data_IF_721714342446
#
_entry.id   IF_721714342446
#
_cell.length_a   1.000
_cell.length_b   1.000
_cell.length_c   1.000
_cell.angle_alpha   90.00
_cell.angle_beta   90.00
_cell.angle_gamma   90.00
#
_symmetry.space_group_name_H-M   'P 1'
#
loop_
_entity.id
_entity.type
_entity.pdbx_description
1 polymer ?
#
# COMPACT_ATOMS: atom_id res chain seq x y z
N UNK A 1 -26.71 26.10 -59.43
CA UNK A 1 -26.92 26.15 -57.91
C UNK A 1 -26.76 24.45 -57.12
N UNK A 2 -25.25 24.37 -57.80
CA UNK A 2 -24.48 23.15 -56.17
C UNK A 2 -23.09 24.17 -56.31
N UNK A 3 -22.64 23.69 -55.41
CA UNK A 3 -21.33 23.91 -54.74
C UNK A 3 -20.47 22.60 -55.22
N UNK A 4 -19.54 22.51 -55.78
CA UNK A 4 -18.49 22.91 -55.35
C UNK A 4 -17.57 21.67 -54.59
N UNK A 5 -16.94 20.79 -54.07
CA UNK A 5 -15.66 20.81 -54.83
C UNK A 5 -14.61 20.37 -53.75
N UNK A 6 -14.75 19.04 -53.01
CA UNK A 6 -13.01 18.93 -53.05
C UNK A 6 -12.48 18.14 -51.85
N UNK A 7 -12.60 17.04 -53.17
CA UNK A 7 -11.47 15.51 -51.80
C UNK A 7 -9.88 16.46 -52.06
N UNK A 8 -9.00 15.83 -51.41
CA UNK A 8 -8.66 14.14 -51.50
C UNK A 8 -8.02 14.10 -50.00
N UNK A 9 -7.78 12.57 -50.16
CA UNK A 9 -6.39 11.84 -49.32
C UNK A 9 -6.42 11.41 -47.46
N UNK A 10 -6.39 10.30 -47.40
CA UNK A 10 -5.43 9.41 -47.39
C UNK A 10 -5.85 7.92 -46.60
N UNK A 11 -6.08 7.28 -47.49
CA UNK A 11 -5.76 5.60 -47.05
C UNK A 11 -5.55 5.53 -45.36
N UNK A 12 -6.64 4.73 -44.90
CA UNK A 12 -6.86 4.08 -43.22
C UNK A 12 -5.97 3.13 -43.28
N UNK A 13 -5.44 2.25 -42.10
CA UNK A 13 -6.42 2.28 -40.42
C UNK A 13 -6.10 1.80 -39.22
N UNK A 14 -6.08 3.06 -38.16
CA UNK A 14 -5.49 2.04 -37.34
C UNK A 14 -6.01 3.18 -36.20
N UNK A 15 -7.10 3.45 -34.97
CA UNK A 15 -6.67 3.87 -33.60
C UNK A 15 -8.10 3.43 -33.15
N UNK A 16 -9.46 2.56 -33.91
CA UNK A 16 -9.82 2.53 -32.42
C UNK A 16 -9.88 0.79 -31.84
N UNK A 17 -9.31 1.57 -30.97
CA UNK A 17 -9.43 0.42 -29.25
C UNK A 17 -9.47 1.43 -28.51
N UNK A 18 -10.61 2.26 -28.26
CA UNK A 18 -11.15 2.62 -27.40
C UNK A 18 -11.89 1.53 -26.27
N UNK A 19 -10.84 1.08 -25.37
CA UNK A 19 -10.90 0.21 -23.87
C UNK A 19 -12.54 1.30 -23.22
N UNK A 20 -13.36 1.20 -23.95
CA UNK A 20 -14.79 2.06 -22.85
C UNK A 20 -14.88 0.85 -21.70
N UNK A 21 -14.61 1.39 -20.58
CA UNK A 21 -15.12 0.81 -19.31
C UNK A 21 -16.39 0.98 -19.26
N UNK A 22 -17.38 -0.18 -19.47
CA UNK A 22 -18.32 -0.08 -18.98
C UNK A 22 -18.97 0.39 -18.03
N UNK A 23 -19.70 1.74 -17.95
CA UNK A 23 -20.01 2.48 -16.35
C UNK A 23 -20.91 1.63 -15.89
N UNK A 24 -22.00 0.17 -16.29
CA UNK A 24 -22.77 -0.80 -15.73
C UNK A 24 -21.71 -1.24 -14.86
N UNK A 25 -20.38 -1.42 -15.39
CA UNK A 25 -19.97 -2.99 -14.32
C UNK A 25 -19.33 -1.73 -12.86
N UNK A 26 -19.45 -0.82 -12.80
CA UNK A 26 -19.27 -0.22 -11.63
C UNK A 26 -20.05 0.39 -10.56
N UNK A 27 -21.39 -0.15 -11.08
CA UNK A 27 -22.50 0.51 -9.96
C UNK A 27 -22.56 -0.11 -8.84
N UNK A 28 -21.78 -1.03 -8.14
CA UNK A 28 -21.88 -1.30 -7.02
C UNK A 28 -20.58 -1.78 -6.16
N UNK A 29 -19.34 -1.13 -6.83
CA UNK A 29 -18.00 -1.10 -5.83
C UNK A 29 -17.97 -0.08 -5.04
N UNK A 30 -17.39 -0.02 -3.96
CA UNK A 30 -17.13 1.90 -3.30
C UNK A 30 -15.46 2.56 -4.71
N UNK A 31 -16.03 3.72 -4.27
CA UNK A 31 -15.73 5.01 -5.23
C UNK A 31 -14.15 5.13 -5.33
N UNK A 32 -13.48 4.45 -3.87
CA UNK A 32 -12.39 4.31 -3.52
C UNK A 32 -11.70 3.20 -4.43
N UNK A 33 -12.19 2.70 -4.33
CA UNK A 33 -12.07 0.49 -4.81
C UNK A 33 -12.46 0.64 -6.32
N UNK A 34 -12.64 1.49 -6.97
CA UNK A 34 -12.90 1.58 -8.32
C UNK A 34 -11.64 2.12 -8.98
N UNK A 35 -11.71 3.61 -8.25
CA UNK A 35 -10.06 4.53 -8.54
C UNK A 35 -9.21 3.59 -8.21
N UNK A 36 -8.88 2.72 -7.38
CA UNK A 36 -7.41 2.46 -7.11
C UNK A 36 -7.56 1.23 -8.38
N UNK A 37 -8.53 0.53 -8.59
CA UNK A 37 -8.55 -0.78 -9.86
C UNK A 37 -8.03 -0.04 -11.07
N UNK A 38 -8.90 1.02 -11.70
CA UNK A 38 -8.38 1.52 -12.74
C UNK A 38 -6.93 2.15 -12.35
N UNK A 39 -6.51 2.78 -11.86
CA UNK A 39 -5.31 2.90 -10.76
C UNK A 39 -3.88 1.64 -11.17
N UNK A 40 -4.53 1.07 -11.10
CA UNK A 40 -3.45 -0.54 -11.16
C UNK A 40 -3.69 -0.71 -12.70
N UNK A 41 -4.84 -0.37 -13.86
CA UNK A 41 -4.74 -1.34 -15.02
C UNK A 41 -4.08 0.13 -15.88
N UNK A 42 -3.22 0.89 -15.31
CA UNK A 42 -2.07 2.50 -15.54
C UNK A 42 -3.23 3.68 -16.13
N UNK A 43 -4.64 3.75 -15.90
CA UNK A 43 -5.08 4.87 -15.77
C UNK A 43 -4.67 6.21 -14.89
N UNK A 44 -3.94 7.00 -15.95
CA UNK A 44 -3.37 8.02 -15.05
C UNK A 44 -4.74 9.01 -14.50
N UNK A 45 -5.70 9.17 -15.49
CA UNK A 45 -6.50 10.01 -14.69
C UNK A 45 -6.90 10.41 -13.59
N UNK A 46 -7.18 8.72 -12.78
CA UNK A 46 -7.29 8.70 -11.63
C UNK A 46 -6.71 8.84 -10.47
N UNK A 47 -5.64 9.25 -10.74
CA UNK A 47 -4.23 9.63 -9.83
C UNK A 47 -4.88 11.27 -8.71
N UNK A 48 -5.41 11.98 -9.06
CA UNK A 48 -5.54 12.89 -8.86
C UNK A 48 -6.87 12.91 -7.93
N UNK A 49 -7.63 12.33 -8.47
CA UNK A 49 -8.55 11.51 -7.65
C UNK A 49 -8.55 10.67 -5.79
N UNK A 50 -7.71 9.95 -6.29
CA UNK A 50 -6.77 9.06 -5.40
C UNK A 50 -6.08 9.96 -4.26
N UNK A 51 -5.71 10.84 -4.41
CA UNK A 51 -4.72 11.66 -4.41
C UNK A 51 -5.04 12.63 -3.29
N UNK A 52 -6.36 13.02 -3.55
CA UNK A 52 -7.62 14.34 -2.32
C UNK A 52 -7.94 12.94 -1.51
N UNK A 53 -8.42 11.91 -2.24
CA UNK A 53 -8.94 10.80 -0.96
C UNK A 53 -8.08 10.20 0.04
N UNK A 54 -6.81 9.49 -0.30
CA UNK A 54 -5.82 9.00 0.38
C UNK A 54 -4.99 9.94 1.06
N UNK A 55 -4.48 11.34 0.19
CA UNK A 55 -3.44 12.41 1.06
C UNK A 55 -3.93 12.52 2.31
N UNK A 56 -4.89 12.92 2.82
CA UNK A 56 -5.04 13.25 4.57
C UNK A 56 -4.98 12.54 5.20
N UNK A 57 -5.36 11.29 4.81
CA UNK A 57 -5.17 9.68 5.73
C UNK A 57 -3.62 9.49 6.22
N UNK A 58 -3.32 9.57 4.78
CA UNK A 58 -1.60 9.68 4.56
C UNK A 58 -0.43 10.50 5.43
N UNK A 59 -1.03 11.80 5.23
CA UNK A 59 -0.63 12.56 6.09
C UNK A 59 -0.74 12.83 7.54
N UNK A 60 -2.14 12.21 7.99
CA UNK A 60 -2.42 12.05 9.65
C UNK A 60 -1.61 10.95 9.88
N UNK A 61 -1.37 9.90 9.08
CA UNK A 61 -0.82 8.91 9.93
C UNK A 61 1.24 9.02 9.83
N UNK A 62 1.66 10.42 9.04
CA UNK A 62 3.10 10.78 8.87
C UNK A 62 3.38 11.83 10.17
N UNK A 63 1.87 12.65 10.30
CA UNK A 63 2.09 13.50 11.54
C UNK A 63 2.34 12.48 12.84
N UNK A 64 1.37 11.41 12.89
CA UNK A 64 1.47 10.90 14.34
C UNK A 64 2.64 9.86 14.53
N UNK A 65 3.71 10.19 13.69
CA UNK A 65 5.20 9.40 13.75
C UNK A 65 6.30 10.51 14.22
N UNK A 66 5.71 11.84 13.63
CA UNK A 66 7.05 12.54 12.68
C UNK A 66 6.09 13.82 13.66
N UNK A 67 5.05 14.11 14.22
CA UNK A 67 4.65 15.14 15.46
C UNK A 67 4.48 16.12 14.09
N UNK A 68 5.25 17.42 14.47
CA UNK A 68 5.00 19.01 13.72
C UNK A 68 6.45 19.35 12.92
N UNK A 69 6.73 17.93 12.31
CA UNK A 69 8.03 17.99 11.42
C UNK A 69 7.73 18.53 9.80
N UNK A 70 8.53 19.34 9.78
CA UNK A 70 8.03 19.99 8.35
C UNK A 70 8.35 19.12 6.91
N UNK A 71 9.08 17.67 7.12
CA UNK A 71 9.17 16.90 6.20
C UNK A 71 8.06 16.26 6.42
N UNK A 72 6.87 16.44 6.90
CA UNK A 72 5.63 15.60 6.05
C UNK A 72 5.22 15.50 4.89
N UNK A 73 5.16 16.72 4.52
CA UNK A 73 4.51 17.05 2.92
C UNK A 73 5.33 16.36 2.03
N UNK A 74 6.93 16.58 1.98
CA UNK A 74 8.18 15.50 1.64
C UNK A 74 7.70 14.26 1.60
N UNK A 75 7.02 13.18 2.49
CA UNK A 75 6.87 12.21 2.89
C UNK A 75 5.60 11.69 2.73
N UNK A 76 4.76 12.80 2.25
CA UNK A 76 3.35 12.39 1.85
C UNK A 76 3.58 12.23 0.24
N UNK A 77 4.66 13.06 -0.32
CA UNK A 77 4.52 12.75 -2.13
C UNK A 77 5.84 11.85 -1.83
N UNK A 78 6.86 11.45 -1.34
CA UNK A 78 7.49 10.03 -1.07
C UNK A 78 6.80 8.90 -1.16
N UNK A 79 5.66 8.83 -0.35
CA UNK A 79 4.62 8.03 -0.19
C UNK A 79 4.14 7.43 -1.38
N UNK A 80 3.17 8.76 -1.87
CA UNK A 80 2.65 8.15 -3.26
C UNK A 80 3.78 7.94 -4.41
N UNK A 81 4.92 8.48 -4.51
CA UNK A 81 5.45 7.65 -5.41
C UNK A 81 6.27 6.17 -5.18
N UNK A 82 6.45 6.13 -3.66
CA UNK A 82 6.64 4.57 -3.60
C UNK A 82 5.19 3.48 -3.94
N UNK A 83 4.39 4.05 -3.33
CA UNK A 83 3.17 3.40 -3.57
C UNK A 83 2.52 3.43 -5.72
N UNK A 84 3.67 4.29 -6.34
CA UNK A 84 3.68 4.20 -7.98
C UNK A 84 4.32 3.08 -8.59
N UNK A 85 5.55 2.88 -7.37
CA UNK A 85 6.87 2.23 -8.07
C UNK A 85 6.73 0.81 -7.44
N UNK A 86 5.74 0.47 -6.48
CA UNK A 86 5.14 -0.58 -5.80
C UNK A 86 3.75 -1.39 -6.28
N UNK A 87 3.10 -0.32 -7.15
CA UNK A 87 1.49 -0.48 -7.52
C UNK A 87 1.54 -2.33 -8.04
N UNK A 88 2.41 -2.53 -8.84
CA UNK A 88 2.12 -4.30 -9.38
C UNK A 88 2.65 -5.19 -8.71
N UNK A 89 2.49 -4.91 -7.69
CA UNK A 89 2.89 -5.52 -6.24
C UNK A 89 1.72 -5.37 -5.54
N UNK A 90 0.82 -5.07 -5.23
CA UNK A 90 -0.89 -5.12 -5.08
C UNK A 90 -1.56 -5.78 -5.66
N UNK A 91 -1.85 -6.53 -4.75
CA UNK A 91 -2.94 -7.89 -5.29
C UNK A 91 -4.60 -7.36 -4.79
N UNK A 92 -5.03 -7.57 -5.72
CA UNK A 92 -6.85 -6.60 -5.81
C UNK A 92 -7.34 -8.00 -5.24
N UNK A 93 -7.46 -8.86 -5.69
CA UNK A 93 -7.79 -10.22 -5.23
C UNK A 93 -7.89 -10.10 -3.24
N UNK A 94 -7.30 -10.01 -2.62
CA UNK A 94 -6.81 -9.09 -1.19
C UNK A 94 -7.91 -8.56 -0.57
N UNK A 95 -8.48 -7.68 -1.70
CA UNK A 95 -9.12 -6.09 -1.37
C UNK A 95 -10.14 -6.62 -0.20
N UNK A 96 -10.26 -5.91 1.10
CA UNK A 96 -11.38 -6.38 1.37
C UNK A 96 -12.30 -5.41 1.49
N UNK A 97 -12.45 -3.85 0.60
CA UNK A 97 -13.00 -3.08 0.31
C UNK A 97 -12.59 -1.71 0.73
N UNK A 98 -12.82 -0.77 0.49
CA UNK A 98 -11.90 0.56 0.87
C UNK A 98 -11.23 0.91 1.67
N UNK A 99 -10.56 0.33 3.03
CA UNK A 99 -10.29 -0.25 4.20
C UNK A 99 -8.73 -0.59 3.42
N UNK A 100 -8.93 -1.75 2.38
CA UNK A 100 -7.64 -1.93 2.21
C UNK A 100 -6.56 -1.13 1.32
N UNK A 101 -7.52 -0.47 0.42
CA UNK A 101 -6.40 0.61 0.17
C UNK A 101 -6.15 1.41 0.66
N UNK A 102 -6.65 2.19 2.12
CA UNK A 102 -6.08 2.98 3.11
C UNK A 102 -5.24 2.68 3.46
N UNK A 103 -5.37 1.44 4.36
CA UNK A 103 -4.02 0.60 4.94
C UNK A 103 -2.77 0.18 4.03
N UNK A 104 -3.21 0.03 2.37
CA UNK A 104 -1.95 -0.18 2.07
C UNK A 104 -0.60 1.32 1.93
N UNK A 105 -1.76 2.02 1.60
CA UNK A 105 -0.58 3.74 1.84
C UNK A 105 -0.16 3.42 2.49
N UNK A 106 -1.06 4.06 3.81
CA UNK A 106 -0.53 4.02 5.32
C UNK A 106 0.50 3.47 5.98
N UNK A 107 0.51 1.57 5.40
CA UNK A 107 2.00 1.08 5.57
C UNK A 107 3.00 1.50 5.00
N UNK A 108 2.64 2.35 3.71
CA UNK A 108 3.81 3.01 2.68
C UNK A 108 4.41 3.73 3.19
N UNK A 109 3.06 5.08 4.30
CA UNK A 109 3.85 5.70 5.05
C UNK A 109 4.47 5.59 6.07
N UNK A 110 3.64 4.78 6.97
CA UNK A 110 4.47 4.32 8.42
C UNK A 110 6.14 3.52 7.75
N UNK A 111 6.45 3.01 6.87
CA UNK A 111 7.75 2.38 6.63
C UNK A 111 8.77 3.52 6.13
N UNK A 112 7.79 4.90 5.48
CA UNK A 112 8.75 6.27 4.96
C UNK A 112 8.98 6.76 6.06
N UNK A 113 8.19 6.86 7.00
CA UNK A 113 8.52 7.52 8.28
C UNK A 113 8.88 6.97 9.64
N UNK A 114 9.43 5.78 9.36
CA UNK A 114 10.42 5.18 10.49
C UNK A 114 11.88 4.95 9.65
N UNK A 115 11.77 5.26 8.70
CA UNK A 115 12.89 5.16 7.30
C UNK A 115 13.48 6.84 7.97
N UNK A 116 12.85 7.87 7.93
CA UNK A 116 13.24 9.23 7.71
C UNK A 116 13.47 9.18 9.79
N UNK A 117 12.95 8.90 10.46
CA UNK A 117 13.28 8.91 12.17
C UNK A 117 14.63 7.96 12.01
N UNK A 118 14.98 7.20 11.53
CA UNK A 118 16.48 6.48 11.92
C UNK A 118 16.90 7.20 11.17
N UNK A 119 17.03 7.65 10.15
CA UNK A 119 18.11 8.49 9.35
C UNK A 119 18.55 9.56 10.37
N UNK A 120 17.36 10.50 10.66
CA UNK A 120 17.87 11.70 11.76
C UNK A 120 18.53 11.09 13.13
N UNK A 121 18.34 9.87 13.48
CA UNK A 121 18.86 9.59 14.80
C UNK A 121 20.25 8.36 14.45
N UNK A 122 20.26 8.12 13.40
CA UNK A 122 21.48 7.35 12.95
C UNK A 122 22.98 8.31 12.87
N UNK A 123 22.39 9.72 12.87
CA UNK A 123 23.70 10.77 13.26
C UNK A 123 23.33 11.65 14.36
N UNK A 124 22.90 11.13 15.68
CA UNK A 124 23.27 11.25 16.73
C UNK A 124 23.05 9.85 18.09
N UNK A 125 24.02 9.66 18.33
CA UNK A 125 23.96 7.98 18.61
C UNK A 125 22.83 7.76 19.60
N UNK A 126 22.05 6.68 19.17
CA UNK A 126 21.32 5.68 19.85
C UNK A 126 20.27 6.39 20.91
N UNK A 127 18.81 6.78 19.99
CA UNK A 127 17.58 6.48 20.75
C UNK A 127 16.61 6.14 19.95
N UNK A 128 16.47 4.97 19.69
CA UNK A 128 14.82 4.65 18.86
C UNK A 128 13.84 5.06 20.12
N UNK A 129 13.20 6.08 19.88
CA UNK A 129 11.95 5.96 21.03
C UNK A 129 11.07 5.04 20.36
N UNK A 130 9.77 5.05 21.31
CA UNK A 130 9.09 3.91 21.40
C UNK A 130 8.03 4.50 20.20
N UNK A 131 8.11 3.86 19.12
CA UNK A 131 6.81 4.32 18.05
C UNK A 131 5.70 3.75 18.34
N UNK A 132 4.63 4.36 18.52
CA UNK A 132 2.91 4.42 18.61
C UNK A 132 2.35 3.03 18.40
N UNK A 133 2.38 2.15 18.93
CA UNK A 133 1.92 0.85 18.78
C UNK A 133 0.60 0.86 17.73
N UNK A 134 -0.20 1.61 18.43
CA UNK A 134 -1.18 2.32 17.76
C UNK A 134 -1.81 3.12 16.83
N UNK A 135 -1.94 3.59 15.38
CA UNK A 135 -1.69 4.54 14.69
C UNK A 135 -2.76 4.88 14.12
N UNK A 136 -3.21 6.45 13.42
CA UNK A 136 -4.28 6.44 13.44
C UNK A 136 -5.23 6.42 11.89
N UNK A 137 -4.27 5.61 11.21
CA UNK A 137 -5.21 4.70 9.55
C UNK A 137 -5.79 3.79 10.52
N UNK A 138 -5.21 2.86 11.64
CA UNK A 138 -6.42 1.74 12.28
C UNK A 138 -7.39 2.68 12.56
N UNK A 139 -7.43 3.92 13.00
CA UNK A 139 -8.49 4.76 13.48
C UNK A 139 -9.71 4.93 12.70
N UNK A 140 -8.64 5.44 11.06
CA UNK A 140 -9.92 5.77 9.92
C UNK A 140 -10.49 4.49 9.69
N UNK A 141 -9.83 2.98 9.85
CA UNK A 141 -10.66 1.82 9.59
C UNK A 141 -11.32 1.70 10.69
N UNK A 142 -11.46 2.71 11.52
CA UNK A 142 -12.36 1.99 12.70
C UNK A 142 -13.60 3.28 12.87
N UNK A 143 -13.74 4.16 12.26
CA UNK A 143 -14.45 5.08 11.74
C UNK A 143 -15.44 4.93 11.14
N UNK A 144 -14.97 4.00 9.97
CA UNK A 144 -16.18 2.72 9.17
C UNK A 144 -16.73 1.62 9.85
N UNK A 145 -16.06 1.47 11.03
CA UNK A 145 -16.58 0.18 11.86
C UNK A 145 -16.82 0.62 13.54
N UNK A 146 -17.56 0.78 14.16
CA UNK A 146 -18.37 0.82 15.15
C UNK A 146 -18.77 -0.61 15.75
N UNK A 147 -18.22 -1.93 15.16
CA UNK A 147 -18.37 -3.13 15.56
C UNK A 147 -17.24 -3.55 15.46
N UNK A 148 -16.25 -3.97 15.84
CA UNK A 148 -15.36 -4.92 15.73
C UNK A 148 -14.04 -4.76 16.43
N UNK A 149 -14.32 -4.48 17.38
CA UNK A 149 -13.26 -4.78 18.75
C UNK A 149 -12.65 -6.29 18.67
N UNK A 150 -13.63 -6.96 19.06
CA UNK A 150 -13.77 -8.61 18.94
C UNK A 150 -12.97 -9.50 17.75
N UNK A 151 -13.65 -8.50 16.69
CA UNK A 151 -12.77 -9.43 14.90
C UNK A 151 -11.42 -8.26 15.08
N UNK A 152 -11.25 -7.71 15.45
CA UNK A 152 -9.77 -7.05 15.70
C UNK A 152 -8.65 -7.87 16.47
N UNK A 153 -9.40 -7.89 17.66
CA UNK A 153 -8.35 -8.80 18.44
C UNK A 153 -8.11 -10.28 17.77
N UNK A 154 -9.13 -11.07 17.50
CA UNK A 154 -8.83 -12.35 16.48
C UNK A 154 -8.20 -12.04 15.14
N UNK A 155 -8.32 -11.07 14.59
CA UNK A 155 -7.37 -11.02 13.51
C UNK A 155 -5.98 -10.80 13.77
N UNK A 156 -5.54 -9.86 15.08
CA UNK A 156 -4.53 -9.60 15.42
C UNK A 156 -3.45 -10.88 16.25
N UNK A 157 -4.71 -11.76 17.07
CA UNK A 157 -3.96 -12.78 17.53
C UNK A 157 -3.66 -13.92 16.24
N UNK A 158 -4.39 -14.26 15.20
CA UNK A 158 -4.62 -15.31 13.86
C UNK A 158 -3.47 -14.43 12.97
N UNK A 159 -2.85 -13.63 13.26
CA UNK A 159 -1.60 -12.64 12.22
C UNK A 159 -0.49 -12.87 12.91
N UNK A 160 0.03 -12.36 14.88
CA UNK A 160 0.74 -13.74 15.57
C UNK A 160 0.64 -14.70 15.22
N UNK A 161 -0.42 -15.59 15.71
CA UNK A 161 -0.26 -16.65 15.81
C UNK A 161 0.77 -17.59 13.93
N UNK A 162 0.28 -16.57 12.87
CA UNK A 162 0.47 -17.71 11.79
C UNK A 162 2.44 -17.20 11.75
N UNK A 163 2.46 -16.01 12.30
CA UNK A 163 4.03 -15.54 11.98
C UNK A 163 4.76 -16.43 12.96
N UNK A 164 4.47 -16.83 13.84
CA UNK A 164 5.10 -17.34 15.29
C UNK A 164 5.34 -19.37 14.75
N UNK A 165 4.89 -19.22 13.43
CA UNK A 165 4.67 -20.92 12.90
C UNK A 165 5.77 -20.91 11.62
N UNK A 166 5.90 -19.45 11.13
CA UNK A 166 7.14 -19.30 10.02
C UNK A 166 8.30 -19.87 10.43
N UNK A 167 9.18 -20.51 9.45
CA UNK A 167 10.44 -20.77 9.32
C UNK A 167 11.55 -19.73 9.66
N UNK A 168 12.19 -19.93 10.64
CA UNK A 168 12.85 -18.33 11.07
C UNK A 168 13.51 -18.02 10.42
N UNK A 169 14.20 -18.09 8.87
CA UNK A 169 14.43 -17.13 8.03
C UNK A 169 13.45 -16.62 7.57
N UNK A 170 12.23 -17.13 7.25
CA UNK A 170 10.84 -16.24 7.02
C UNK A 170 10.44 -15.07 8.13
N UNK A 171 9.92 -15.84 8.70
CA UNK A 171 10.02 -14.83 10.49
C UNK A 171 10.40 -13.59 10.37
N UNK A 172 12.19 -13.77 10.47
CA UNK A 172 12.92 -12.94 11.14
C UNK A 172 12.84 -11.55 9.70
N UNK A 173 12.90 -12.37 8.49
CA UNK A 173 12.26 -11.17 7.54
C UNK A 173 11.00 -10.39 7.45
N UNK A 174 10.36 -11.31 8.00
CA UNK A 174 8.81 -10.02 8.36
C UNK A 174 8.93 -9.56 9.41
N UNK A 175 9.61 -9.94 10.86
CA UNK A 175 9.91 -9.11 11.79
C UNK A 175 10.86 -7.71 11.72
N UNK A 176 11.55 -8.13 10.42
CA UNK A 176 12.47 -6.93 10.84
C UNK A 176 11.70 -6.10 9.72
N UNK A 177 11.15 -6.32 8.70
CA UNK A 177 10.44 -5.59 8.01
C UNK A 177 9.42 -4.81 8.09
N UNK A 178 8.42 -5.60 8.51
CA UNK A 178 6.74 -4.88 9.74
C UNK A 178 7.26 -4.33 10.67
N UNK A 179 7.98 -5.26 11.38
CA UNK A 179 7.55 -4.63 12.93
C UNK A 179 8.47 -3.71 13.23
N UNK A 180 10.14 -3.33 12.46
CA UNK A 180 10.79 -2.61 12.46
C UNK A 180 11.14 -1.90 11.42
N UNK A 181 10.52 -1.80 10.29
CA UNK A 181 10.17 -0.90 9.56
C UNK A 181 11.68 -0.68 8.67
N UNK A 182 11.92 -2.11 8.41
CA UNK A 182 13.86 -1.50 7.84
C UNK A 182 13.62 -2.00 6.64
N UNK A 183 13.86 -1.17 5.28
CA UNK A 183 13.83 -1.25 4.19
C UNK A 183 14.76 -2.64 3.50
N UNK A 184 14.13 -3.77 2.63
CA UNK A 184 14.56 -5.00 2.36
C UNK A 184 15.74 -5.34 1.98
N UNK A 185 16.88 -3.92 1.51
CA UNK A 185 18.18 -3.95 1.86
C UNK A 185 18.74 -4.28 3.05
N UNK A 186 18.20 -3.18 4.08
CA UNK A 186 18.96 -3.35 5.73
C UNK A 186 18.68 -4.31 6.07
N UNK A 187 17.19 -4.97 5.91
CA UNK A 187 16.72 -6.64 6.39
C UNK A 187 18.19 -7.68 5.87
N UNK A 188 18.39 -7.61 4.44
CA UNK A 188 19.20 -8.34 3.64
C UNK A 188 20.79 -8.39 4.25
N UNK A 189 21.06 -6.95 4.51
CA UNK A 189 22.65 -6.29 4.69
C UNK A 189 22.57 -7.17 6.86
N UNK A 190 21.44 -7.09 7.41
CA UNK A 190 21.60 -7.42 8.85
C UNK A 190 21.22 -9.20 8.87
N UNK A 191 20.70 -9.47 7.95
CA UNK A 191 20.96 -11.00 7.68
C UNK A 191 22.03 -11.69 7.01
N UNK A 192 22.76 -10.56 6.78
CA UNK A 192 24.06 -11.58 5.75
C UNK A 192 23.60 -12.53 4.40
N UNK A 193 22.03 -11.63 3.86
CA UNK A 193 21.78 -12.29 2.26
C UNK A 193 21.71 -11.51 1.48
N UNK A 194 21.55 -11.84 0.39
CA UNK A 194 21.19 -10.66 -0.86
C UNK A 194 19.54 -10.39 -0.57
N UNK A 195 19.65 -9.27 -1.19
CA UNK A 195 18.54 -8.86 -1.36
C UNK A 195 17.49 -9.28 -1.87
N UNK A 196 17.51 -10.37 -2.53
CA UNK A 196 16.72 -11.01 -3.67
C UNK A 196 16.52 -11.81 -2.90
N UNK A 197 17.26 -12.39 -2.29
CA UNK A 197 16.76 -13.70 -1.23
C UNK A 197 16.14 -12.74 0.20
N UNK A 198 15.98 -12.28 0.35
CA UNK A 198 15.38 -11.22 1.03
C UNK A 198 13.79 -10.86 1.16
N UNK A 199 13.73 -10.54 -0.35
CA UNK A 199 12.40 -10.51 -1.25
C UNK A 199 11.72 -11.87 -1.27
N UNK A 200 12.38 -12.56 -1.56
CA UNK A 200 11.83 -14.61 -1.44
C UNK A 200 11.54 -15.00 -0.31
N UNK A 201 12.13 -14.71 0.60
CA UNK A 201 11.96 -15.15 1.81
C UNK A 201 10.57 -14.62 2.37
N UNK A 202 10.33 -13.03 2.23
CA UNK A 202 9.40 -12.11 2.52
C UNK A 202 8.02 -12.98 1.87
N UNK A 203 8.31 -13.25 0.25
CA UNK A 203 7.35 -13.50 -0.32
C UNK A 203 6.76 -14.92 0.59
N UNK A 204 7.43 -15.74 0.59
CA UNK A 204 7.24 -17.21 1.02
C UNK A 204 6.20 -16.92 2.46
N UNK A 205 6.90 -16.21 3.19
CA UNK A 205 6.31 -15.67 4.58
C UNK A 205 4.64 -15.55 4.59
N UNK A 206 4.58 -14.59 3.28
CA UNK A 206 3.09 -14.05 3.51
C UNK A 206 2.57 -14.67 2.59
N UNK A 207 2.95 -15.83 1.55
CA UNK A 207 2.02 -16.30 1.02
C UNK A 207 1.78 -17.81 2.38
N UNK A 208 2.24 -17.91 3.18
CA UNK A 208 2.30 -18.90 4.09
C UNK A 208 1.64 -18.73 5.33
N UNK A 209 1.82 -17.27 5.55
CA UNK A 209 0.69 -15.97 6.12
C UNK A 209 -0.69 -16.70 6.35
N UNK A 210 -0.82 -16.24 4.47
CA UNK A 210 -2.06 -15.63 4.03
C UNK A 210 -2.72 -17.31 3.97
N UNK A 211 -2.44 -18.50 3.40
CA UNK A 211 -2.66 -19.58 3.60
C UNK A 211 -3.26 -20.26 4.68
N UNK A 212 -2.35 -19.77 6.03
CA UNK A 212 -2.85 -20.41 7.08
C UNK A 212 -4.41 -19.40 7.43
N UNK A 213 -4.57 -18.05 7.25
CA UNK A 213 -5.63 -17.22 7.85
C UNK A 213 -6.66 -17.34 7.34
N UNK A 214 -6.80 -17.69 5.70
CA UNK A 214 -7.69 -18.44 5.17
C UNK A 214 -8.40 -19.84 5.23
N UNK A 215 -7.73 -20.46 5.65
CA UNK A 215 -8.14 -22.13 6.15
C UNK A 215 -8.46 -21.88 7.83
N UNK A 216 -8.36 -20.40 8.27
CA UNK A 216 -8.75 -20.07 9.87
C UNK A 216 -10.47 -19.19 9.97
N UNK A 217 -10.57 -18.74 9.00
CA UNK A 217 -11.95 -17.90 8.93
C UNK A 217 -12.54 -19.12 8.01
N UNK A 218 -12.70 -20.01 7.53
CA UNK A 218 -13.05 -21.53 7.24
C UNK A 218 -14.05 -22.03 8.43
#
# INVERSE_FOLDING_TARGET
>A
MHPEDSSPVLWSPFHALHGGVDPRRSAGRDPLVALMLRYLEGDRTVFDALYRTLGPPVRRQIRAILGGDPTVDDLVQDTFLRAHAARSSFDPARLRGPEGVVSWFCAIARNASISELRRRYSGVGGATGPVPEELPCQQLAAEHRALATERRRRVHDAVHGSLAQLPEPQRRVVELHKLRGLPMREVAAQLGIRPGAARVRAHRAYRTMADRLSRRDE
#
